data_IF_250053154735
#
_entry.id   IF_250053154735
#
_cell.length_a   1.000
_cell.length_b   1.000
_cell.length_c   1.000
_cell.angle_alpha   90.00
_cell.angle_beta   90.00
_cell.angle_gamma   90.00
#
_symmetry.space_group_name_H-M   'P 1'
#
loop_
_entity.id
_entity.type
_entity.pdbx_description
1 polymer ?
#
# COMPACT_ATOMS: atom_id res chain seq x y z
N UNK A 1 1.83 31.72 -0.79
CA UNK A 1 1.09 30.58 -0.11
C UNK A 1 2.66 29.96 0.23
N UNK A 2 3.29 29.78 1.57
CA UNK A 2 4.43 28.26 1.85
C UNK A 2 3.72 27.65 2.53
N UNK A 3 3.38 26.33 1.91
CA UNK A 3 2.43 24.96 2.27
C UNK A 3 2.51 24.19 1.27
N UNK A 4 3.02 22.76 1.48
CA UNK A 4 3.17 21.93 0.55
C UNK A 4 1.75 21.44 0.04
N UNK A 5 1.54 21.77 -1.18
CA UNK A 5 -0.06 21.71 -1.71
C UNK A 5 -0.87 20.47 -1.89
N UNK A 6 0.19 19.05 -2.18
CA UNK A 6 -0.32 17.74 -2.65
C UNK A 6 -1.11 17.22 -1.44
N UNK A 7 -1.11 17.76 -0.37
CA UNK A 7 -2.31 16.97 0.40
C UNK A 7 -3.80 17.86 0.94
N UNK A 8 -3.86 18.90 0.29
CA UNK A 8 -4.94 19.87 0.16
C UNK A 8 -6.37 18.75 -0.50
N UNK A 9 -7.14 18.79 0.44
CA UNK A 9 -8.59 18.23 -0.12
C UNK A 9 -9.25 18.97 -1.09
N UNK A 10 -9.90 18.62 -2.18
CA UNK A 10 -10.93 19.10 -3.05
C UNK A 10 -11.72 20.77 -2.90
N UNK A 11 -12.79 20.32 -0.94
CA UNK A 11 -13.04 21.49 -0.62
C UNK A 11 -12.22 22.60 -0.10
N UNK A 12 -10.94 22.20 0.14
CA UNK A 12 -10.30 23.25 0.80
C UNK A 12 -9.24 24.04 -0.56
N UNK A 13 -9.44 23.71 -1.74
CA UNK A 13 -9.11 24.14 -3.17
C UNK A 13 -10.50 24.67 -3.65
N UNK A 14 -11.40 24.25 -3.47
CA UNK A 14 -12.29 24.85 -3.86
C UNK A 14 -12.97 26.16 -3.14
N UNK A 15 -13.31 26.12 -1.71
CA UNK A 15 -13.51 27.16 -0.73
C UNK A 15 -12.30 27.47 -0.41
N UNK A 16 -12.62 28.92 0.22
CA UNK A 16 -11.60 29.31 0.90
C UNK A 16 -12.30 29.96 2.75
N UNK A 17 -13.51 29.53 2.95
CA UNK A 17 -14.35 29.98 4.01
C UNK A 17 -14.90 28.84 4.96
N UNK A 18 -15.06 27.37 4.42
CA UNK A 18 -15.73 26.71 5.19
C UNK A 18 -14.89 25.69 6.14
N UNK A 19 -14.70 26.32 7.51
CA UNK A 19 -14.10 25.58 9.03
C UNK A 19 -13.90 24.76 8.48
N UNK A 20 -12.42 24.17 8.86
CA UNK A 20 -11.67 23.06 9.25
C UNK A 20 -12.17 21.60 9.39
N UNK A 21 -12.77 20.84 8.23
CA UNK A 21 -13.69 19.57 8.41
C UNK A 21 -12.50 18.43 8.84
N UNK A 22 -13.34 17.63 9.56
CA UNK A 22 -12.35 16.54 9.99
C UNK A 22 -12.42 15.75 8.97
N UNK A 23 -13.00 15.79 7.47
CA UNK A 23 -12.76 15.11 6.42
C UNK A 23 -11.49 15.19 5.36
N UNK A 24 -11.61 16.40 5.79
CA UNK A 24 -10.32 17.14 4.75
C UNK A 24 -8.95 16.48 5.68
N UNK A 25 -8.95 15.63 7.03
CA UNK A 25 -7.92 15.19 7.11
C UNK A 25 -7.65 13.87 6.95
N UNK A 26 -9.17 13.44 6.77
CA UNK A 26 -9.64 12.09 6.01
C UNK A 26 -8.56 11.88 4.76
N UNK A 27 -9.10 13.10 3.62
CA UNK A 27 -8.25 13.06 2.58
C UNK A 27 -6.41 12.98 2.56
N UNK A 28 -5.83 13.71 3.34
CA UNK A 28 -4.51 14.20 3.58
C UNK A 28 -3.95 12.88 4.07
N UNK A 29 -4.77 11.84 5.01
CA UNK A 29 -4.40 10.86 5.19
C UNK A 29 -4.30 9.76 3.85
N UNK A 30 -5.09 9.70 2.98
CA UNK A 30 -5.32 8.82 2.31
C UNK A 30 -4.43 9.37 1.24
N UNK A 31 -3.88 10.68 0.97
CA UNK A 31 -2.61 10.83 0.18
C UNK A 31 -1.14 10.28 0.95
N UNK A 32 -1.36 10.41 2.15
CA UNK A 32 0.25 9.91 2.69
C UNK A 32 -0.06 8.24 2.87
N UNK A 33 -0.92 7.79 2.88
CA UNK A 33 -1.08 6.45 2.72
C UNK A 33 -0.61 5.82 1.38
N UNK A 34 -1.25 6.23 0.52
CA UNK A 34 -1.17 6.35 -0.76
C UNK A 34 0.82 6.21 -1.11
N UNK A 35 1.31 7.86 -1.10
CA UNK A 35 2.63 8.44 -0.86
C UNK A 35 3.73 7.23 -0.29
N UNK A 36 3.26 6.75 1.11
CA UNK A 36 4.14 5.56 1.64
C UNK A 36 4.28 4.49 0.53
N UNK A 37 3.51 3.95 -0.27
CA UNK A 37 3.49 2.61 -1.08
C UNK A 37 4.40 2.90 -2.26
N UNK A 38 3.32 4.27 -3.16
CA UNK A 38 3.77 4.67 -4.26
C UNK A 38 5.35 5.30 -4.29
N UNK A 39 5.73 6.01 -3.07
CA UNK A 39 7.00 6.61 -3.09
C UNK A 39 6.54 8.11 -3.63
N UNK A 40 5.39 8.26 -4.01
CA UNK A 40 5.49 9.44 -5.04
C UNK A 40 3.78 10.10 -4.25
N UNK A 41 3.63 11.31 -3.96
CA UNK A 41 2.04 11.72 -3.80
C UNK A 41 1.10 11.65 -4.83
N UNK A 42 0.08 11.09 -4.53
CA UNK A 42 -1.39 10.90 -5.77
C UNK A 42 -1.63 11.94 -6.91
N UNK A 43 -1.21 12.67 -6.60
CA UNK A 43 -1.50 13.90 -7.76
C UNK A 43 0.03 14.88 -7.98
N UNK A 44 1.00 13.96 -7.74
CA UNK A 44 2.54 14.61 -8.30
C UNK A 44 2.21 15.00 -9.86
N UNK A 45 3.12 15.85 -10.17
CA UNK A 45 3.37 16.42 -11.27
C UNK A 45 4.86 16.85 -11.40
N UNK A 46 5.14 16.70 -13.00
CA UNK A 46 6.07 18.16 -13.25
C UNK A 46 5.73 19.46 -13.52
N UNK A 47 6.89 20.45 -12.90
CA UNK A 47 6.31 21.84 -13.01
C UNK A 47 5.00 22.08 -12.23
N UNK A 48 4.27 21.20 -11.31
CA UNK A 48 3.09 21.52 -10.49
C UNK A 48 2.62 22.87 -10.01
N UNK A 49 2.04 23.34 -10.38
CA UNK A 49 1.66 24.81 -9.67
C UNK A 49 0.22 24.49 -9.10
N UNK A 50 -0.33 25.17 -8.61
CA UNK A 50 -1.94 25.29 -7.85
C UNK A 50 -3.24 24.60 -8.84
N UNK A 51 -3.26 25.26 -10.27
CA UNK A 51 -4.37 25.55 -10.89
C UNK A 51 -4.22 23.71 -11.53
N UNK A 52 -2.80 22.90 -12.28
CA UNK A 52 -2.67 21.99 -12.61
C UNK A 52 -2.84 20.95 -11.45
N UNK A 53 -2.42 20.94 -9.88
CA UNK A 53 -2.88 20.10 -9.10
C UNK A 53 -4.43 20.29 -8.75
N UNK A 54 -5.12 21.63 -8.98
CA UNK A 54 -6.81 21.40 -8.21
C UNK A 54 -7.09 20.47 -10.05
N UNK A 55 -6.80 21.02 -11.34
CA UNK A 55 -7.27 19.93 -12.28
C UNK A 55 -7.25 18.55 -12.10
N UNK A 56 -6.18 17.99 -11.62
CA UNK A 56 -5.79 16.56 -11.37
C UNK A 56 -6.76 16.00 -10.50
N UNK A 57 -6.96 16.98 -8.84
CA UNK A 57 -7.85 16.31 -7.81
C UNK A 57 -9.60 16.48 -8.51
N UNK A 58 -9.61 17.77 -8.85
CA UNK A 58 -10.91 17.50 -9.34
C UNK A 58 -11.48 16.29 -10.25
N UNK A 59 -10.53 15.58 -11.13
CA UNK A 59 -11.00 14.37 -11.58
C UNK A 59 -10.84 13.04 -11.16
N UNK A 60 -10.05 13.25 -9.81
CA UNK A 60 -9.41 11.86 -9.37
C UNK A 60 -8.41 10.92 -10.63
N UNK A 61 -6.88 12.18 -10.99
CA UNK A 61 -6.00 11.96 -11.89
C UNK A 61 -5.13 11.31 -10.97
N UNK A 62 -4.87 9.97 -10.62
CA UNK A 62 -3.35 9.71 -9.91
C UNK A 62 -4.03 8.02 -10.26
N UNK A 63 -2.49 7.74 -10.26
CA UNK A 63 -2.20 6.18 -10.86
C UNK A 63 -2.73 4.60 -9.65
N UNK A 64 -3.13 4.36 -9.43
CA UNK A 64 -4.12 3.28 -8.81
C UNK A 64 -2.68 2.14 -8.24
N UNK A 65 -2.48 2.03 -7.18
CA UNK A 65 -1.56 0.94 -6.48
C UNK A 65 -1.83 -0.41 -7.35
N UNK A 66 -0.60 -1.00 -7.40
CA UNK A 66 -0.94 -2.45 -7.95
C UNK A 66 -1.37 -3.33 -7.17
N UNK A 67 -2.05 -3.76 -7.68
CA UNK A 67 -2.66 -4.69 -7.09
C UNK A 67 -1.83 -6.43 -7.11
N UNK A 68 -0.71 -6.36 -8.05
CA UNK A 68 -0.28 -7.67 -7.55
C UNK A 68 1.29 -7.06 -6.28
N UNK A 69 1.21 -5.79 -5.94
CA UNK A 69 2.00 -5.30 -4.95
C UNK A 69 1.35 -5.32 -3.84
N UNK A 70 0.38 -5.11 -3.48
CA UNK A 70 -0.26 -4.24 -2.62
C UNK A 70 -1.54 -4.97 -2.29
N UNK A 71 -2.02 -4.84 -1.08
CA UNK A 71 -3.53 -5.81 -0.47
C UNK A 71 -4.50 -5.31 -0.70
N UNK A 72 -5.20 -5.94 -1.45
CA UNK A 72 -6.79 -5.02 -1.49
C UNK A 72 -7.30 -4.44 -0.16
N UNK A 73 -7.36 -4.32 0.67
CA UNK A 73 -7.54 -3.71 2.02
C UNK A 73 -7.16 -2.45 2.04
N UNK A 74 -5.14 -2.07 1.74
CA UNK A 74 -4.82 -0.71 1.75
C UNK A 74 -5.19 -0.16 0.41
N UNK A 75 -5.31 -0.90 -0.90
CA UNK A 75 -6.08 -0.50 -2.04
C UNK A 75 -7.36 0.45 -1.96
N UNK A 76 -8.15 -0.17 -1.54
CA UNK A 76 -9.53 -0.14 -1.38
C UNK A 76 -9.72 1.29 0.10
N UNK A 77 -8.80 0.95 1.03
CA UNK A 77 -8.71 2.32 1.81
C UNK A 77 -8.01 3.27 1.24
N UNK A 78 -7.29 3.66 0.52
CA UNK A 78 -6.93 4.79 -0.38
C UNK A 78 -7.52 5.44 -1.45
N UNK A 79 -8.48 4.39 -1.82
CA UNK A 79 -9.78 4.87 -2.84
C UNK A 79 -10.67 5.45 -1.83
N UNK A 80 -11.03 4.80 -0.90
CA UNK A 80 -12.31 5.36 0.43
C UNK A 80 -11.40 6.68 0.42
N UNK A 81 -10.65 6.82 0.76
CA UNK A 81 -9.94 8.17 1.41
C UNK A 81 -10.07 9.42 0.41
N UNK A 82 -9.63 8.97 -0.56
CA UNK A 82 -9.77 9.91 -2.50
C UNK A 82 -10.85 10.26 -2.90
N UNK A 83 -11.88 10.54 -2.46
CA UNK A 83 -12.84 10.83 -2.51
C UNK A 83 -13.50 12.66 -2.31
N UNK A 84 -14.09 12.82 -3.79
CA UNK A 84 -14.17 14.34 -4.11
C UNK A 84 -15.77 14.56 -3.22
N UNK A 85 -16.29 13.99 -3.02
CA UNK A 85 -17.40 14.41 -1.72
C UNK A 85 -16.70 13.50 -0.17
N UNK A 86 -16.95 14.84 0.69
CA UNK A 86 -16.17 14.41 2.02
C UNK A 86 -17.34 13.47 2.83
N UNK A 87 -18.80 13.59 2.38
CA UNK A 87 -19.58 12.90 3.15
C UNK A 87 -19.22 10.88 3.21
N UNK A 88 -18.77 11.30 2.01
CA UNK A 88 -18.67 9.80 1.88
C UNK A 88 -17.53 9.45 1.99
N UNK A 89 -16.46 9.84 2.66
CA UNK A 89 -15.28 9.67 3.21
C UNK A 89 -15.41 8.69 4.56
N UNK A 90 -14.18 7.94 4.56
CA UNK A 90 -14.74 7.48 6.34
C UNK A 90 -14.37 8.00 6.89
N UNK A 91 -14.94 7.67 8.77
CA UNK A 91 -14.38 8.74 9.43
C UNK A 91 -12.74 7.52 9.96
N UNK A 92 -12.37 8.35 11.18
CA UNK A 92 -10.94 8.10 11.77
C UNK A 92 -10.89 6.27 11.94
N UNK A 93 -12.54 6.33 12.96
CA UNK A 93 -12.64 4.99 13.43
C UNK A 93 -12.83 4.05 12.84
N UNK A 94 -13.35 3.98 11.47
CA UNK A 94 -13.23 3.49 10.62
C UNK A 94 -11.98 2.90 9.93
N UNK A 95 -11.21 3.61 9.69
CA UNK A 95 -9.72 3.74 8.89
C UNK A 95 -8.78 2.83 10.15
N UNK A 96 -9.15 3.52 11.33
CA UNK A 96 -8.50 2.75 12.11
C UNK A 96 -8.36 1.15 12.82
N UNK A 97 -9.99 0.97 12.41
CA UNK A 97 -10.28 -0.17 12.07
C UNK A 97 -9.73 -1.32 11.07
N UNK A 98 -9.25 -1.02 9.88
CA UNK A 98 -8.92 -1.80 9.05
C UNK A 98 -7.45 -1.21 8.98
N UNK A 99 -6.84 -0.86 9.69
CA UNK A 99 -5.51 -0.45 10.22
C UNK A 99 -5.25 -1.54 10.94
N UNK A 100 -5.89 -1.94 11.90
CA UNK A 100 -5.85 -2.98 13.07
C UNK A 100 -6.07 -3.97 12.37
N UNK A 101 -6.64 -4.20 11.74
CA UNK A 101 -7.29 -5.61 11.12
C UNK A 101 -6.24 -6.06 10.13
N UNK A 102 -5.44 -5.48 9.27
CA UNK A 102 -4.79 -5.61 8.39
C UNK A 102 -3.12 -5.64 9.27
N UNK A 103 -2.88 -4.90 10.37
CA UNK A 103 -1.60 -5.26 11.71
C UNK A 103 -1.89 -6.60 11.96
N UNK A 104 -3.15 -7.18 12.59
CA UNK A 104 -3.43 -8.12 13.23
C UNK A 104 -2.99 -9.59 12.44
N UNK A 105 -3.69 -9.20 11.11
CA UNK A 105 -3.59 -10.32 9.92
C UNK A 105 -1.67 -10.52 9.32
N UNK A 106 -1.12 -9.18 9.72
CA UNK A 106 0.29 -9.12 9.47
C UNK A 106 1.04 -9.74 10.53
N UNK A 107 0.75 -9.60 11.34
CA UNK A 107 1.62 -10.49 12.54
C UNK A 107 1.41 -12.17 13.29
N UNK A 108 0.06 -12.35 12.79
CA UNK A 108 -0.27 -13.71 12.32
C UNK A 108 0.27 -14.21 11.52
N UNK A 109 0.79 -14.04 10.23
CA UNK A 109 1.69 -14.57 9.43
C UNK A 109 2.98 -14.53 9.73
N UNK A 110 3.87 -13.31 10.62
CA UNK A 110 5.12 -13.62 10.79
C UNK A 110 5.24 -14.49 11.61
N UNK A 111 4.22 -14.78 12.86
CA UNK A 111 4.07 -15.78 13.82
C UNK A 111 4.02 -17.31 13.21
N UNK A 112 3.62 -17.30 11.89
CA UNK A 112 3.46 -18.39 11.54
C UNK A 112 4.58 -18.81 10.64
N UNK A 113 5.13 -18.04 9.81
CA UNK A 113 6.34 -17.66 9.24
C UNK A 113 7.94 -18.45 10.75
N UNK A 114 7.60 -18.22 11.75
CA UNK A 114 9.02 -18.13 12.29
C UNK A 114 8.18 -19.71 13.17
N UNK A 115 7.35 -20.18 13.13
CA UNK A 115 7.20 -21.43 14.11
C UNK A 115 7.30 -22.64 12.86
N UNK A 116 7.56 -22.36 11.49
CA UNK A 116 7.74 -23.61 10.50
C UNK A 116 9.08 -24.41 11.04
N UNK A 117 9.27 -25.31 11.34
CA UNK A 117 10.63 -26.32 11.79
C UNK A 117 11.15 -26.34 10.24
N UNK A 118 12.57 -25.94 10.03
CA UNK A 118 13.56 -25.89 9.52
C UNK A 118 13.32 -27.43 8.87
N UNK A 119 13.08 -27.97 7.50
CA UNK A 119 13.34 -28.75 6.75
C UNK A 119 14.90 -29.73 7.20
N UNK A 120 14.73 -30.99 8.38
CA UNK A 120 15.93 -31.53 8.47
C UNK A 120 16.50 -32.03 6.85
N UNK A 121 17.44 -31.60 6.70
CA UNK A 121 18.37 -32.31 5.81
C UNK A 121 18.43 -34.03 5.66
N UNK A 122 17.38 -34.24 5.03
CA UNK A 122 17.50 -35.64 4.92
C UNK A 122 18.62 -36.43 4.61
N UNK A 123 18.85 -37.01 5.36
CA UNK A 123 20.49 -38.39 5.52
C UNK A 123 20.31 -38.59 4.18
N UNK A 124 20.77 -38.43 2.66
CA UNK A 124 21.76 -39.12 1.99
C UNK A 124 21.77 -40.51 2.42
N UNK A 125 21.11 -41.74 2.16
CA UNK A 125 21.67 -43.50 2.45
C UNK A 125 22.91 -43.43 1.42
N UNK A 126 24.09 -43.42 2.31
CA UNK A 126 25.16 -43.61 2.14
C UNK A 126 24.95 -45.57 1.92
N UNK A 127 24.83 -46.04 0.96
CA UNK A 127 24.26 -47.14 0.56
C UNK A 127 24.49 -47.81 -0.73
N UNK A 128 25.42 -47.65 -1.69
CA UNK A 128 25.59 -48.31 -2.78
C UNK A 128 27.13 -48.10 -2.93
N UNK A 129 27.98 -49.02 -2.68
CA UNK A 129 29.47 -49.25 -2.93
C UNK A 129 28.70 -50.78 -3.83
N UNK A 130 28.83 -50.21 -5.02
CA UNK A 130 28.54 -51.40 -6.41
C UNK A 130 30.05 -51.28 -6.77
N UNK A 131 31.08 -52.36 -6.93
CA UNK A 131 32.51 -52.53 -7.73
C UNK A 131 31.85 -52.98 -8.62
N UNK A 132 33.08 -52.05 -9.59
CA UNK A 132 32.90 -51.71 -11.13
C UNK A 132 33.97 -53.00 -11.05
N UNK A 133 33.73 -53.92 -12.00
CA UNK A 133 34.65 -55.53 -12.64
C UNK A 133 34.65 -54.66 -13.71
N UNK A 134 36.43 -55.42 -14.25
CA UNK A 134 37.16 -55.01 -15.15
C UNK A 134 36.45 -55.52 -16.44
N UNK A 135 36.42 -54.65 -17.18
CA UNK A 135 36.43 -55.27 -18.75
C UNK A 135 37.61 -56.07 -19.66
N UNK A 136 37.20 -56.88 -19.98
CA UNK A 136 38.26 -57.44 -20.74
C UNK A 136 37.89 -58.29 -21.79
N UNK A 137 37.96 -58.25 -23.33
CA UNK A 137 37.81 -59.16 -24.22
C UNK A 137 37.06 -58.36 -25.10
N UNK A 138 37.29 -58.54 -26.07
CA UNK A 138 37.96 -59.44 -27.47
C UNK A 138 38.71 -58.13 -28.77
#
# INVERSE_FOLDING_TARGET
MVGTPYYMSPERIQEHIIGYDFRSDIWSLGCILYEMAALRSPFFGENLNLVSLRAKILVLDYAPLPASIFSHELRHLVARCLVLDPEQRPDITEVNHIAQMMYARFVEQANMANNTPTPTPSSRDDSACGSVTPVNNR
#
